data_IF_233943399454
#
_entry.id   IF_233943399454
#
_cell.length_a   1.000
_cell.length_b   1.000
_cell.length_c   1.000
_cell.angle_alpha   90.00
_cell.angle_beta   90.00
_cell.angle_gamma   90.00
#
_symmetry.space_group_name_H-M   'P 1'
#
loop_
_entity.id
_entity.type
_entity.pdbx_description
1 polymer ?
#
# COMPACT_ATOMS: atom_id res chain seq x y z
N UNK A 1 12.23 10.04 7.77
CA UNK A 1 12.40 9.89 6.20
C UNK A 1 11.23 10.48 4.94
N UNK A 2 10.01 10.17 5.01
CA UNK A 2 9.40 10.77 4.14
C UNK A 2 9.38 12.43 4.29
N UNK A 3 9.29 12.34 5.57
CA UNK A 3 8.85 14.14 6.23
C UNK A 3 10.08 14.76 5.71
N UNK A 4 11.41 14.61 5.68
CA UNK A 4 12.76 14.78 5.45
C UNK A 4 12.56 14.90 3.85
N UNK A 5 12.56 14.13 3.18
CA UNK A 5 12.05 14.08 1.55
C UNK A 5 11.10 14.87 1.57
N UNK A 6 10.00 15.20 1.64
CA UNK A 6 9.28 16.37 1.54
C UNK A 6 9.59 17.92 1.95
N UNK A 7 10.33 17.96 3.20
CA UNK A 7 10.77 19.49 3.17
C UNK A 7 12.06 19.24 2.35
N UNK A 8 12.77 18.66 1.96
CA UNK A 8 13.76 19.04 0.88
C UNK A 8 13.20 19.26 -0.76
N UNK A 9 12.53 18.61 -1.00
CA UNK A 9 11.60 18.86 -2.37
C UNK A 9 10.89 20.34 -2.22
N UNK A 10 10.12 20.64 -1.18
CA UNK A 10 9.50 22.01 -1.05
C UNK A 10 10.50 22.98 -1.15
N UNK A 11 11.50 22.87 -0.19
CA UNK A 11 12.82 23.92 -0.26
C UNK A 11 13.30 23.78 -1.50
N UNK A 12 13.40 22.81 -2.24
CA UNK A 12 13.88 22.99 -4.07
C UNK A 12 12.55 23.34 -4.93
N UNK A 13 11.33 23.02 -4.70
CA UNK A 13 10.55 23.63 -5.62
C UNK A 13 9.21 24.20 -4.73
N UNK A 14 9.16 25.39 -4.50
CA UNK A 14 8.61 26.02 -3.47
C UNK A 14 6.86 26.06 -3.72
N UNK A 15 7.08 26.31 -5.41
CA UNK A 15 5.82 25.97 -6.31
C UNK A 15 5.13 25.28 -7.17
N UNK A 16 5.64 23.96 -6.54
CA UNK A 16 5.06 23.00 -7.03
C UNK A 16 4.32 22.04 -5.87
N UNK A 17 3.25 22.01 -7.08
CA UNK A 17 2.27 20.95 -5.91
C UNK A 17 3.03 19.64 -5.58
N UNK A 18 2.97 18.99 -4.30
CA UNK A 18 3.60 17.84 -3.74
C UNK A 18 2.50 16.42 -3.79
N UNK A 19 2.83 15.49 -4.10
CA UNK A 19 2.10 14.41 -4.86
C UNK A 19 2.68 13.00 -4.02
N UNK A 20 1.40 12.28 -3.47
CA UNK A 20 2.09 11.66 -2.71
C UNK A 20 1.93 9.96 -3.80
N UNK A 21 2.59 9.36 -3.98
CA UNK A 21 2.39 8.02 -5.31
C UNK A 21 2.89 6.74 -4.54
N UNK A 22 1.91 5.83 -3.79
CA UNK A 22 2.34 4.88 -2.92
C UNK A 22 1.76 3.52 -3.61
N UNK A 23 2.84 2.64 -3.81
CA UNK A 23 2.72 1.56 -4.71
C UNK A 23 2.45 0.16 -3.28
N UNK A 24 1.05 -0.30 -2.81
CA UNK A 24 1.12 -1.41 -2.11
C UNK A 24 1.66 -1.26 -0.46
N UNK A 25 2.78 -1.46 -0.04
CA UNK A 25 2.95 -0.89 1.18
C UNK A 25 3.12 0.92 1.65
N UNK A 26 3.26 1.06 0.33
CA UNK A 26 3.68 3.01 -0.01
C UNK A 26 2.33 3.53 0.74
N UNK A 27 1.32 2.77 -0.07
CA UNK A 27 -0.16 3.68 0.38
C UNK A 27 -0.81 3.13 1.74
N UNK A 28 -0.35 2.24 2.69
CA UNK A 28 -0.74 1.49 3.60
C UNK A 28 -0.12 2.79 4.82
N UNK A 29 1.50 3.27 4.47
CA UNK A 29 1.73 4.19 5.44
C UNK A 29 1.41 5.45 5.15
N UNK A 30 0.51 5.99 4.25
CA UNK A 30 0.11 7.13 3.86
C UNK A 30 -0.49 7.81 5.53
N UNK A 31 -0.78 7.45 6.21
CA UNK A 31 -1.75 8.19 7.66
C UNK A 31 -0.02 7.99 8.74
N UNK A 32 0.80 7.53 8.19
CA UNK A 32 1.87 7.48 9.49
C UNK A 32 2.79 8.88 8.69
N UNK A 33 2.54 9.35 7.57
CA UNK A 33 2.93 10.54 6.94
C UNK A 33 2.96 11.78 7.68
N UNK A 34 3.43 12.87 8.70
CA UNK A 34 2.75 13.86 9.47
C UNK A 34 2.61 15.00 8.51
N UNK A 35 3.10 15.33 7.80
CA UNK A 35 2.92 16.42 6.83
C UNK A 35 1.85 16.30 5.57
N UNK A 36 1.04 14.95 5.68
CA UNK A 36 -0.40 14.86 4.64
C UNK A 36 -0.91 15.60 4.41
N UNK A 37 -1.03 17.21 5.04
CA UNK A 37 -2.32 17.91 4.96
C UNK A 37 -1.05 19.42 3.58
N UNK A 38 -0.01 18.78 3.52
CA UNK A 38 0.55 19.51 2.69
C UNK A 38 0.83 18.86 1.16
N UNK A 39 -0.02 17.74 0.88
CA UNK A 39 -0.02 17.08 -0.52
C UNK A 39 -1.50 17.39 -0.88
N UNK A 40 -1.17 17.66 -2.27
CA UNK A 40 -2.11 18.32 -2.89
C UNK A 40 -3.25 17.17 -3.37
N UNK A 41 -2.60 15.97 -3.34
CA UNK A 41 -3.39 14.61 -3.68
C UNK A 41 -1.85 13.45 -2.96
N UNK A 42 -3.05 12.39 -2.86
CA UNK A 42 -2.29 10.91 -2.97
C UNK A 42 -2.93 9.98 -3.67
N UNK A 43 -1.72 9.59 -4.37
CA UNK A 43 -2.57 8.53 -5.33
C UNK A 43 -1.50 6.68 -4.65
N UNK A 44 -2.79 6.15 -4.49
CA UNK A 44 -2.34 4.38 -3.89
C UNK A 44 -2.29 3.72 -5.44
N UNK A 45 -1.62 2.98 -5.43
CA UNK A 45 -1.39 1.58 -6.87
C UNK A 45 -1.12 0.81 -6.16
N UNK A 46 -2.37 -0.29 -6.26
CA UNK A 46 -2.41 -1.76 -5.23
C UNK A 46 -2.54 -1.79 -4.08
N UNK A 47 -3.11 -0.61 -3.16
CA UNK A 47 -2.51 -0.81 -1.48
C UNK A 47 -4.10 -1.43 -1.22
N UNK A 48 -3.63 -1.79 -0.33
CA UNK A 48 -4.87 -2.20 0.94
C UNK A 48 -4.57 -2.89 1.88
N UNK A 49 -5.26 -3.31 2.75
CA UNK A 49 -5.36 -4.42 4.21
C UNK A 49 -4.12 -5.14 3.42
N UNK A 50 -3.62 -5.42 4.61
CA UNK A 50 -2.32 -6.91 4.63
C UNK A 50 -3.40 -7.76 5.16
N UNK A 51 -4.75 -7.87 5.76
CA UNK A 51 -5.37 -8.76 6.54
C UNK A 51 -5.33 -9.92 5.38
N UNK A 52 -5.00 -11.33 6.09
CA UNK A 52 -4.93 -12.55 5.55
C UNK A 52 -5.73 -12.51 4.60
N UNK A 53 -7.24 -12.77 5.62
CA UNK A 53 -8.52 -13.43 5.51
C UNK A 53 -8.90 -12.53 3.85
N UNK A 54 -8.87 -11.44 3.56
CA UNK A 54 -8.92 -10.79 2.64
C UNK A 54 -8.41 -10.88 1.35
N UNK A 55 -7.44 -11.55 1.57
CA UNK A 55 -6.40 -11.53 0.18
C UNK A 55 -7.70 -12.42 -0.75
N UNK A 56 -6.65 -12.93 -1.88
CA UNK A 56 -7.32 -13.90 -3.18
C UNK A 56 -7.18 -14.98 -2.37
N UNK A 57 -8.21 -16.05 -3.12
CA UNK A 57 -8.39 -17.61 -2.45
C UNK A 57 -6.92 -17.90 -2.85
N UNK A 58 -6.36 -17.89 -3.79
CA UNK A 58 -5.10 -18.44 -3.83
C UNK A 58 -3.70 -17.84 -3.18
N UNK A 59 -3.85 -16.57 -2.48
CA UNK A 59 -2.73 -16.39 -1.78
C UNK A 59 -3.25 -16.88 -0.29
N UNK A 60 -4.81 -17.21 0.33
CA UNK A 60 -4.47 -17.32 1.57
C UNK A 60 -3.97 -18.67 1.84
N UNK A 61 -3.80 -19.40 1.96
CA UNK A 61 -3.00 -20.73 2.34
C UNK A 61 -1.73 -20.48 2.58
N UNK A 62 -1.21 -19.93 1.44
CA UNK A 62 0.63 -19.04 1.59
C UNK A 62 0.62 -18.44 2.44
N UNK A 63 -0.01 -17.21 2.79
CA UNK A 63 0.25 -16.18 3.67
C UNK A 63 -0.43 -16.85 5.25
N UNK A 64 -1.47 -17.68 5.58
CA UNK A 64 -1.71 -18.31 6.57
C UNK A 64 -0.01 -18.93 6.94
N UNK A 65 0.29 -19.89 5.90
CA UNK A 65 1.50 -20.81 6.49
C UNK A 65 2.10 -19.56 6.87
N UNK A 66 2.74 -18.23 6.33
CA UNK A 66 4.03 -17.45 6.41
C UNK A 66 3.65 -16.53 7.58
N UNK A 67 2.33 -16.07 7.82
CA UNK A 67 2.57 -15.56 8.93
C UNK A 67 2.65 -16.46 10.33
N UNK A 68 1.79 -17.59 10.38
CA UNK A 68 1.62 -18.56 11.53
C UNK A 68 2.42 -19.42 11.89
N UNK A 69 3.70 -19.52 10.79
CA UNK A 69 4.90 -20.64 10.81
C UNK A 69 5.91 -19.95 9.95
N UNK A 70 5.85 -19.61 9.74
CA UNK A 70 7.66 -18.74 8.68
C UNK A 70 8.23 -17.79 9.72
N UNK A 71 7.31 -16.81 9.78
CA UNK A 71 8.01 -15.96 10.27
C UNK A 71 8.09 -15.96 12.11
N UNK A 72 6.75 -16.62 12.80
CA UNK A 72 7.38 -17.37 13.98
C UNK A 72 8.92 -17.90 14.14
N UNK A 73 8.70 -18.76 13.08
CA UNK A 73 9.88 -19.50 13.85
C UNK A 73 11.14 -19.18 12.82
N UNK A 74 11.48 -17.90 11.85
CA UNK A 74 12.56 -17.41 11.49
C UNK A 74 12.75 -16.16 11.79
N UNK A 75 12.12 -15.41 12.39
CA UNK A 75 12.44 -14.53 13.62
C UNK A 75 13.47 -14.72 14.59
N UNK A 76 13.15 -15.53 15.39
CA UNK A 76 13.83 -15.88 16.81
C UNK A 76 15.55 -16.60 15.94
N UNK A 77 15.25 -16.76 15.17
CA UNK A 77 16.57 -18.17 14.28
C UNK A 77 17.43 -17.30 13.72
N UNK A 78 16.94 -16.41 13.18
CA UNK A 78 18.07 -15.31 12.12
C UNK A 78 18.40 -13.89 12.51
N UNK A 79 16.86 -13.55 13.86
CA UNK A 79 17.33 -12.01 14.44
C UNK A 79 16.50 -11.40 13.40
N UNK A 80 16.38 -11.29 12.22
CA UNK A 80 15.80 -10.99 11.19
C UNK A 80 14.89 -11.42 10.05
N UNK A 81 14.42 -11.12 9.03
CA UNK A 81 13.71 -11.87 8.30
C UNK A 81 14.37 -12.01 6.98
N UNK A 82 14.76 -13.20 6.39
CA UNK A 82 15.78 -13.14 5.46
C UNK A 82 14.97 -13.48 4.05
N UNK A 83 14.28 -12.27 3.73
CA UNK A 83 12.83 -12.66 2.21
C UNK A 83 14.19 -12.87 0.97
N UNK A 84 15.30 -11.97 1.00
CA UNK A 84 16.16 -12.55 -0.72
C UNK A 84 16.37 -13.92 -0.15
N UNK A 85 16.57 -14.41 0.82
CA UNK A 85 17.16 -15.82 0.31
C UNK A 85 15.73 -16.92 0.18
N UNK A 86 14.48 -16.39 0.73
CA UNK A 86 13.14 -16.96 0.27
C UNK A 86 12.54 -16.71 -0.81
N UNK A 87 13.89 -15.65 -1.42
CA UNK A 87 12.81 -15.37 -2.94
C UNK A 87 11.53 -14.76 -2.86
N UNK A 88 11.24 -13.71 -1.38
CA UNK A 88 9.93 -13.09 -1.35
C UNK A 88 10.19 -11.25 -1.55
N UNK A 89 9.90 -10.86 -0.13
CA UNK A 89 10.45 -9.35 -0.32
C UNK A 89 11.80 -9.56 0.02
N UNK A 90 12.25 -8.06 0.46
CA UNK A 90 13.96 -8.12 0.59
C UNK A 90 14.13 -7.95 2.30
N UNK A 91 15.07 -8.25 2.69
CA UNK A 91 15.22 -8.47 4.08
C UNK A 91 14.63 -7.12 5.10
N UNK A 92 13.89 -8.30 6.05
CA UNK A 92 13.56 -6.80 7.00
C UNK A 92 13.73 -7.28 8.40
N UNK A 93 14.13 -6.30 8.76
CA UNK A 93 14.25 -5.92 10.43
C UNK A 93 13.52 -6.80 11.24
N UNK A 94 13.64 -7.36 12.08
CA UNK A 94 12.86 -8.35 13.50
C UNK A 94 11.77 -7.44 13.25
N UNK A 95 11.98 -6.15 14.21
CA UNK A 95 11.09 -5.49 14.60
C UNK A 95 9.90 -5.20 13.68
N UNK A 96 9.87 -4.51 12.00
CA UNK A 96 9.59 -4.35 11.21
C UNK A 96 8.50 -5.60 10.71
N UNK A 97 9.35 -6.78 10.67
CA UNK A 97 8.52 -8.37 10.15
C UNK A 97 7.53 -8.52 10.94
N UNK A 98 7.56 -8.38 12.90
CA UNK A 98 6.89 -8.51 13.68
C UNK A 98 5.60 -8.04 13.83
N UNK A 99 6.00 -6.82 13.37
CA UNK A 99 4.87 -5.51 13.66
C UNK A 99 3.94 -5.69 12.46
N UNK A 100 4.47 -5.75 11.57
CA UNK A 100 3.63 -6.31 9.65
C UNK A 100 2.65 -7.53 10.11
N UNK A 101 3.34 -8.67 10.23
CA UNK A 101 2.56 -9.61 10.62
C UNK A 101 1.68 -9.59 11.63
N UNK A 102 1.44 -8.68 13.03
CA UNK A 102 0.41 -8.70 13.94
C UNK A 102 -0.61 -7.98 13.03
N UNK A 103 -0.10 -6.68 12.33
CA UNK A 103 -0.87 -6.31 11.25
C UNK A 103 -2.07 -7.35 9.97
N UNK A 104 -1.05 -8.14 9.80
CA UNK A 104 -1.60 -8.97 8.72
C UNK A 104 -2.54 -10.18 9.09
N UNK A 105 -2.35 -10.35 10.23
CA UNK A 105 -3.61 -10.93 11.12
C UNK A 105 -5.12 -10.69 11.89
N UNK A 106 -4.55 -9.60 12.10
CA UNK A 106 -5.88 -8.61 12.28
C UNK A 106 -6.89 -8.34 11.42
N UNK A 107 -8.19 -8.51 11.42
CA UNK A 107 -8.90 -7.98 10.70
C UNK A 107 -8.99 -6.25 10.20
N UNK A 108 -8.86 -5.89 11.06
CA UNK A 108 -8.86 -4.36 11.22
C UNK A 108 -7.11 -3.81 10.87
N UNK A 109 -6.52 -4.51 10.57
CA UNK A 109 -4.76 -4.13 10.12
C UNK A 109 -4.38 -3.59 11.11
N UNK A 110 -3.54 -2.83 10.44
CA UNK A 110 -2.78 -1.46 11.89
C UNK A 110 -3.40 -0.80 12.60
N UNK A 111 -4.72 -0.56 12.06
CA UNK A 111 -5.79 -0.02 13.02
C UNK A 111 -6.49 -0.68 14.61
N UNK A 112 -6.44 -1.82 13.76
CA UNK A 112 -6.88 -3.00 14.73
C UNK A 112 -5.96 -3.40 16.32
N UNK A 113 -4.36 -3.24 15.62
CA UNK A 113 -3.50 -3.42 16.18
C UNK A 113 -3.17 -2.67 17.29
N UNK A 114 -2.79 -1.45 16.37
CA UNK A 114 -2.36 -0.05 17.00
C UNK A 114 -3.21 0.98 18.16
N UNK A 115 -4.74 0.24 17.92
CA UNK A 115 -5.77 0.60 18.43
C UNK A 115 -5.98 2.46 17.82
N UNK A 116 -6.50 3.10 18.83
CA UNK A 116 -7.44 4.42 19.07
C UNK A 116 -6.01 5.15 18.25
N UNK A 117 -5.11 5.70 18.45
CA UNK A 117 -3.71 6.47 17.96
C UNK A 117 -3.61 6.27 16.61
N UNK A 118 -4.12 5.39 16.11
CA UNK A 118 -3.74 4.85 14.36
C UNK A 118 -4.63 5.05 13.54
N UNK A 119 -5.97 4.98 14.34
CA UNK A 119 -7.11 4.79 13.79
C UNK A 119 -7.64 6.62 13.45
N UNK A 120 -7.41 7.29 14.87
CA UNK A 120 -7.23 8.92 14.47
C UNK A 120 -6.11 9.58 13.43
N UNK A 121 -4.62 9.17 13.42
CA UNK A 121 -4.00 9.18 12.15
C UNK A 121 -5.00 8.92 10.50
N UNK A 122 -5.10 7.83 11.03
CA UNK A 122 -6.06 7.33 9.11
C UNK A 122 -6.53 8.11 9.50
N UNK A 123 -7.66 8.98 10.09
CA UNK A 123 -8.70 9.58 9.88
C UNK A 123 -8.59 11.35 10.08
N UNK A 124 -7.50 11.47 10.23
CA UNK A 124 -7.14 12.97 10.08
C UNK A 124 -6.75 13.30 8.80
N UNK A 125 -6.24 12.33 7.70
CA UNK A 125 -6.41 12.43 6.47
C UNK A 125 -7.19 13.11 5.48
N UNK A 126 -6.49 14.38 5.30
CA UNK A 126 -8.06 15.33 4.58
C UNK A 126 -7.11 15.30 2.88
N UNK A 127 -6.02 14.83 2.76
CA UNK A 127 -5.82 14.71 1.50
C UNK A 127 -6.82 14.08 0.33
N UNK A 128 -6.92 14.58 -0.15
CA UNK A 128 -7.77 13.57 -1.45
C UNK A 128 -7.10 11.94 -2.05
N UNK A 129 -7.73 11.05 -2.06
CA UNK A 129 -6.73 10.04 -2.27
C UNK A 129 -7.63 9.74 -3.37
N UNK A 130 -7.21 9.10 -4.75
CA UNK A 130 -7.07 8.25 -5.44
C UNK A 130 -6.62 7.05 -5.50
N UNK A 131 -7.26 6.20 -5.17
CA UNK A 131 -6.89 4.50 -5.10
C UNK A 131 -7.09 3.94 -6.84
N UNK A 132 -6.24 3.43 -7.49
CA UNK A 132 -5.65 2.63 -8.24
C UNK A 132 -5.63 0.97 -7.98
N UNK A 133 -6.38 0.11 -8.09
CA UNK A 133 -6.68 -1.15 -8.02
C UNK A 133 -6.47 -2.17 -9.59
N UNK A 134 -6.34 -3.20 -9.50
CA UNK A 134 -6.25 -4.12 -10.52
C UNK A 134 -7.02 -5.64 -10.25
N UNK A 135 -8.11 -6.16 -11.27
CA UNK A 135 -8.91 -6.90 -11.17
C UNK A 135 -8.28 -8.11 -11.04
N UNK A 136 -6.85 -8.30 -11.74
CA UNK A 136 -5.40 -9.47 -11.82
C UNK A 136 -4.76 -9.26 -10.55
N UNK A 137 -4.83 -8.22 -9.79
CA UNK A 137 -4.05 -8.51 -8.50
C UNK A 137 -3.85 -9.81 -7.69
N UNK A 138 -2.49 -10.50 -7.77
CA UNK A 138 -2.72 -11.69 -6.96
C UNK A 138 -2.83 -11.71 -5.59
N UNK A 139 -2.24 -10.21 -5.04
CA UNK A 139 -2.18 -9.92 -3.24
C UNK A 139 -2.84 -9.61 -2.80
N UNK A 140 -3.91 -8.19 -3.77
CA UNK A 140 -4.94 -6.98 -3.10
C UNK A 140 -6.21 -7.47 -3.69
N UNK A 141 -7.04 -7.98 -3.40
CA UNK A 141 -8.50 -8.22 -3.73
C UNK A 141 -9.16 -6.93 -3.24
N UNK A 142 -10.37 -6.97 -4.08
CA UNK A 142 -11.06 -5.61 -4.08
C UNK A 142 -11.31 -5.20 -2.40
N UNK A 143 -11.55 -6.23 -1.40
CA UNK A 143 -11.92 -5.98 -0.18
C UNK A 143 -10.79 -5.82 0.69
N UNK A 144 -9.58 -6.06 0.34
CA UNK A 144 -8.34 -5.95 1.06
C UNK A 144 -8.21 -3.92 0.53
N UNK A 145 -8.55 -3.64 -0.96
CA UNK A 145 -8.61 -2.14 -1.07
C UNK A 145 -9.38 -1.34 -0.42
N UNK A 146 -11.02 -2.18 -0.63
CA UNK A 146 -11.75 -1.31 0.63
C UNK A 146 -11.46 -1.16 1.62
N UNK A 147 -11.12 -2.01 2.52
CA UNK A 147 -10.73 -2.73 3.61
C UNK A 147 -9.85 -1.18 4.39
N UNK A 148 -8.73 -0.65 3.78
CA UNK A 148 -7.65 -0.10 3.84
C UNK A 148 -7.88 1.72 3.59
N UNK A 149 -8.79 1.32 2.54
CA UNK A 149 -9.32 2.99 2.15
C UNK A 149 -10.22 3.65 3.56
N UNK A 150 -10.97 2.20 3.92
CA UNK A 150 -12.12 3.04 4.60
C UNK A 150 -11.63 3.13 6.27
N UNK A 151 -10.75 3.27 6.32
CA UNK A 151 -9.80 4.32 7.34
C UNK A 151 -9.78 5.36 7.52
N UNK A 152 -9.66 6.23 6.11
CA UNK A 152 -9.30 7.06 5.50
C UNK A 152 -10.96 7.84 5.94
N UNK A 153 -11.67 8.15 7.08
CA UNK A 153 -12.60 8.91 6.71
C UNK A 153 -12.68 10.23 6.55
N UNK A 154 -11.46 10.88 6.49
CA UNK A 154 -11.22 12.27 6.73
C UNK A 154 -10.93 13.05 5.25
N UNK A 155 -10.83 11.88 3.92
CA UNK A 155 -10.12 12.13 2.87
C UNK A 155 -11.57 12.01 1.70
N UNK A 156 -11.51 12.38 0.92
CA UNK A 156 -12.30 12.56 -0.40
C UNK A 156 -11.56 11.12 -1.01
N UNK A 157 -12.58 10.35 -1.43
CA UNK A 157 -11.66 9.40 -1.65
C UNK A 157 -12.03 8.77 -2.90
N UNK A 158 -11.36 8.38 -4.29
CA UNK A 158 -11.92 7.52 -5.67
C UNK A 158 -11.08 6.27 -5.80
N UNK A 159 -12.35 5.61 -5.81
CA UNK A 159 -11.67 4.16 -6.14
C UNK A 159 -11.58 3.90 -7.62
N UNK A 160 -10.54 3.81 -8.12
CA UNK A 160 -11.10 2.91 -9.71
C UNK A 160 -10.07 1.41 -9.54
N UNK A 161 -10.90 0.76 -10.48
CA UNK A 161 -11.03 -0.75 -10.12
C UNK A 161 -10.47 -0.88 -11.86
N UNK A 162 -9.73 -1.60 -12.03
CA UNK A 162 -9.13 -1.22 -13.58
C UNK A 162 -9.01 -2.91 -14.23
N UNK A 163 -9.66 -3.34 -15.00
CA UNK A 163 -9.60 -5.05 -15.44
C UNK A 163 -8.34 -4.44 -16.88
N UNK A 164 -7.20 -5.50 -16.74
CA UNK A 164 -6.50 -5.38 -18.05
C UNK A 164 -7.08 -5.18 -19.77
N UNK A 165 -8.98 -5.70 -19.79
CA UNK A 165 -8.70 -5.62 -20.67
C UNK A 165 -9.46 -4.22 -21.03
N UNK A 166 -9.42 -3.09 -19.85
CA UNK A 166 -9.80 -2.20 -20.19
C UNK A 166 -8.70 -1.07 -20.71
N UNK A 167 -7.29 -1.44 -20.74
CA UNK A 167 -6.02 -1.29 -21.35
C UNK A 167 -5.18 -1.97 -22.48
N UNK A 168 -6.31 -3.13 -22.75
CA UNK A 168 -5.73 -4.19 -24.21
C UNK A 168 -4.72 -4.87 -23.64
N UNK A 169 -4.37 -5.42 -22.28
CA UNK A 169 -3.66 -5.96 -21.57
C UNK A 169 -3.90 -7.05 -21.22
N UNK A 170 -3.37 -8.20 -21.74
CA UNK A 170 -3.59 -9.69 -21.01
C UNK A 170 -3.68 -9.94 -19.38
N UNK A 171 -2.70 -8.80 -18.82
CA UNK A 171 -2.41 -9.05 -17.49
C UNK A 171 -1.77 -7.79 -16.81
N UNK A 172 -2.02 -7.28 -15.49
CA UNK A 172 -1.36 -6.21 -15.08
C UNK A 172 -0.65 -6.63 -13.78
N UNK A 173 -1.13 -7.13 -12.53
CA UNK A 173 -0.94 -8.18 -11.89
C UNK A 173 -0.28 -6.97 -10.77
N UNK A 174 -0.13 -7.39 -9.37
CA UNK A 174 0.22 -6.46 -8.27
C UNK A 174 1.70 -5.39 -8.71
N UNK A 175 2.70 -5.83 -9.47
CA UNK A 175 3.66 -5.22 -9.59
C UNK A 175 3.76 -4.63 -11.02
N UNK A 176 2.91 -5.05 -12.20
CA UNK A 176 2.97 -4.27 -13.40
C UNK A 176 2.48 -2.95 -13.57
N UNK A 177 1.77 -2.17 -12.90
CA UNK A 177 1.48 -0.92 -13.04
C UNK A 177 3.14 0.07 -13.28
N UNK A 178 3.96 -0.60 -12.57
CA UNK A 178 5.41 0.74 -12.72
C UNK A 178 6.12 0.30 -14.18
N UNK A 179 5.76 -1.00 -14.84
CA UNK A 179 6.56 -1.22 -15.94
C UNK A 179 6.00 -0.66 -17.48
N UNK A 180 7.43 -0.57 -17.82
CA UNK A 180 7.17 0.23 -19.11
C UNK A 180 6.00 0.14 -20.11
N UNK A 181 6.01 -1.44 -20.54
CA UNK A 181 4.82 -1.29 -21.33
C UNK A 181 3.45 -0.85 -21.23
N UNK A 182 3.48 -0.58 -19.81
CA UNK A 182 1.98 0.03 -19.12
C UNK A 182 1.80 1.75 -19.09
N UNK A 183 3.11 2.31 -19.65
CA UNK A 183 3.46 4.12 -19.38
C UNK A 183 2.08 4.69 -20.40
N UNK A 184 1.60 3.90 -21.22
CA UNK A 184 0.69 4.41 -22.13
C UNK A 184 -0.59 4.52 -21.96
N UNK A 185 -0.85 2.86 -21.63
CA UNK A 185 -2.13 2.07 -20.93
C UNK A 185 -2.96 2.48 -19.94
N UNK A 186 -1.67 3.25 -18.52
CA UNK A 186 -1.92 3.22 -17.18
C UNK A 186 -1.46 4.60 -16.41
N UNK A 187 -0.44 4.83 -17.21
CA UNK A 187 0.57 5.99 -16.51
C UNK A 187 -0.63 7.45 -17.58
N UNK A 188 -0.08 7.56 -18.60
CA UNK A 188 -1.10 8.54 -19.18
C UNK A 188 -2.35 8.74 -18.66
N UNK A 189 -3.41 7.37 -18.52
CA UNK A 189 -4.54 7.55 -18.86
C UNK A 189 -5.06 7.67 -17.17
N UNK A 190 -4.56 6.79 -16.60
CA UNK A 190 -5.13 7.09 -14.99
C UNK A 190 -3.88 7.90 -13.82
N UNK A 191 -2.91 7.69 -14.23
CA UNK A 191 -1.91 8.60 -12.87
C UNK A 191 -1.90 9.64 -13.40
N UNK A 192 -1.34 10.28 -14.15
CA UNK A 192 -0.66 11.81 -15.18
C UNK A 192 -2.09 12.60 -15.06
N UNK A 193 -3.23 12.30 -15.20
CA UNK A 193 -4.63 13.05 -15.14
C UNK A 193 -5.00 13.44 -13.51
N UNK A 194 -4.33 12.87 -12.75
CA UNK A 194 -4.36 12.86 -11.23
C UNK A 194 -3.32 13.77 -10.79
N UNK A 195 -2.03 14.10 -11.77
CA UNK A 195 -1.09 15.15 -10.82
C UNK A 195 -1.75 16.81 -11.63
N UNK A 196 -2.88 17.03 -12.11
CA UNK A 196 -3.05 18.13 -12.79
C UNK A 196 -3.81 19.35 -11.44
#
# INVERSE_FOLDING_TARGET
DCAAAADALTARFPDVPLYWIGHSLGGQILAFFPQHARLAKAITVGSGSGYWLENTWSLRLYVWWLWYFVVPLVLPLFGYFPGRKLKKVGDLPRGVMAQWQRWCRHRDYAVGVEGEPVRRQYAAVTTPIVSLSFTDDEFMSARNTESLHGFYTGAQRTMKRIAPNDVGAKGIGHFGFFRHPFAESLWTRHLLPELN
#
